data_IF_222328231343
#
_entry.id   IF_222328231343
#
_cell.length_a   1.000
_cell.length_b   1.000
_cell.length_c   1.000
_cell.angle_alpha   90.00
_cell.angle_beta   90.00
_cell.angle_gamma   90.00
#
_symmetry.space_group_name_H-M   'P 1'
#
loop_
_entity.id
_entity.type
_entity.pdbx_description
1 polymer ?
#
# COMPACT_ATOMS: atom_id res chain seq x y z
N UNK A 1 8.23 -10.02 -5.62
CA UNK A 1 7.39 -9.81 -7.26
C UNK A 1 8.12 -10.85 -8.46
N UNK A 2 7.18 -11.30 -9.19
CA UNK A 2 8.23 -12.16 -10.14
C UNK A 2 8.55 -11.39 -11.11
N UNK A 3 9.90 -11.45 -11.17
CA UNK A 3 10.87 -10.41 -12.25
C UNK A 3 10.58 -11.76 -13.70
N UNK A 4 11.01 -10.54 -15.16
CA UNK A 4 9.76 -11.44 -15.89
C UNK A 4 11.20 -11.52 -16.84
N UNK A 5 12.15 -12.83 -16.69
CA UNK A 5 13.13 -13.13 -17.38
C UNK A 5 12.62 -14.18 -18.59
N UNK A 6 11.11 -14.65 -18.33
CA UNK A 6 10.12 -16.18 -19.23
C UNK A 6 9.15 -15.66 -19.79
N UNK A 7 8.84 -14.19 -19.89
CA UNK A 7 7.90 -13.78 -20.52
C UNK A 7 6.48 -13.87 -19.29
N UNK A 8 4.87 -13.77 -20.15
CA UNK A 8 3.98 -13.84 -19.23
C UNK A 8 4.00 -14.89 -18.67
N UNK A 9 3.85 -14.65 -17.35
CA UNK A 9 3.72 -16.12 -16.03
C UNK A 9 2.56 -17.01 -16.75
N UNK A 10 1.28 -16.24 -16.80
CA UNK A 10 -0.01 -16.86 -17.28
C UNK A 10 0.36 -18.12 -18.50
N UNK A 11 1.23 -17.59 -19.79
CA UNK A 11 1.67 -18.30 -20.87
C UNK A 11 2.71 -19.47 -20.94
N UNK A 12 3.72 -18.66 -19.49
CA UNK A 12 4.59 -19.80 -18.89
C UNK A 12 4.00 -20.73 -18.12
N UNK A 13 3.12 -20.84 -17.08
CA UNK A 13 2.36 -21.85 -16.25
C UNK A 13 1.82 -22.67 -17.28
N UNK A 14 0.58 -22.44 -18.18
CA UNK A 14 -0.19 -22.99 -19.48
C UNK A 14 1.12 -23.59 -20.45
N UNK A 15 2.42 -23.26 -20.84
CA UNK A 15 3.33 -24.22 -21.36
C UNK A 15 3.78 -25.21 -20.63
N UNK A 16 4.55 -24.93 -19.62
CA UNK A 16 5.77 -25.40 -19.11
C UNK A 16 4.69 -26.57 -17.44
N UNK A 17 3.37 -26.73 -17.31
CA UNK A 17 2.60 -27.38 -16.36
C UNK A 17 1.28 -28.11 -17.07
N UNK A 18 1.30 -29.43 -16.79
CA UNK A 18 -0.02 -30.08 -16.89
C UNK A 18 -0.84 -29.77 -15.44
N UNK A 19 -2.34 -29.14 -15.87
CA UNK A 19 -3.06 -29.12 -14.74
C UNK A 19 -3.44 -29.80 -14.19
N UNK A 20 -2.79 -31.32 -14.23
CA UNK A 20 -3.12 -32.83 -13.65
C UNK A 20 -1.98 -32.83 -12.21
N UNK A 21 -0.86 -32.18 -12.28
CA UNK A 21 0.11 -32.56 -11.01
C UNK A 21 0.43 -31.31 -10.47
N UNK A 22 0.28 -30.55 -10.78
CA UNK A 22 0.27 -29.08 -9.63
C UNK A 22 -0.86 -27.94 -10.01
N UNK A 23 -1.54 -27.94 -8.55
CA UNK A 23 -2.42 -26.40 -8.98
C UNK A 23 -1.67 -25.59 -8.57
N UNK A 24 -1.54 -24.49 -9.11
CA UNK A 24 -1.20 -23.51 -8.32
C UNK A 24 -2.44 -22.17 -8.45
N UNK A 25 -2.76 -21.46 -7.23
CA UNK A 25 -3.79 -20.43 -6.89
C UNK A 25 -3.69 -19.00 -7.44
N UNK A 26 -3.70 -17.99 -8.47
CA UNK A 26 -2.76 -17.07 -8.19
C UNK A 26 -4.53 -15.86 -8.53
N UNK A 27 -4.21 -15.06 -7.93
CA UNK A 27 -5.03 -13.56 -8.60
C UNK A 27 -4.77 -13.50 -9.14
N UNK A 28 -4.88 -12.70 -10.61
CA UNK A 28 -4.57 -11.66 -11.28
C UNK A 28 -4.71 -9.80 -10.63
N UNK A 29 -4.14 -9.03 -9.72
CA UNK A 29 -4.43 -7.97 -9.81
C UNK A 29 -4.66 -7.04 -10.93
N UNK A 30 -3.58 -6.96 -11.98
CA UNK A 30 -3.29 -6.25 -13.01
C UNK A 30 -2.72 -7.00 -13.76
N UNK A 31 -3.21 -6.72 -15.44
CA UNK A 31 -2.72 -7.65 -16.54
C UNK A 31 -0.91 -7.73 -16.38
N UNK A 32 -0.60 -9.42 -16.11
CA UNK A 32 0.02 -9.85 -15.71
C UNK A 32 1.17 -9.61 -14.75
N UNK A 33 0.24 -9.20 -13.41
CA UNK A 33 0.95 -9.39 -12.16
C UNK A 33 0.02 -10.09 -10.88
N UNK A 34 0.29 -11.09 -10.88
CA UNK A 34 -0.37 -12.00 -9.96
C UNK A 34 0.76 -12.61 -8.54
N UNK A 35 -0.84 -12.56 -7.68
CA UNK A 35 -0.47 -12.74 -5.86
C UNK A 35 -0.67 -14.31 -5.91
N UNK A 36 0.54 -14.88 -5.68
CA UNK A 36 0.17 -16.45 -4.92
C UNK A 36 -1.03 -16.46 -3.90
N UNK A 37 -1.90 -17.04 -4.22
CA UNK A 37 -3.44 -17.95 -2.76
C UNK A 37 -2.91 -18.89 -2.34
N UNK A 38 -2.88 -19.40 -1.36
CA UNK A 38 -2.89 -20.31 -0.56
C UNK A 38 -4.13 -21.30 -0.60
N UNK A 39 -4.42 -22.36 -1.21
CA UNK A 39 -5.56 -23.30 -1.83
C UNK A 39 -6.28 -23.84 -0.34
N UNK A 40 -5.58 -24.42 0.47
CA UNK A 40 -6.08 -24.80 1.76
C UNK A 40 -5.64 -23.81 2.71
N UNK A 41 -5.87 -22.81 2.71
CA UNK A 41 -6.04 -21.38 3.83
C UNK A 41 -6.90 -21.81 4.65
N UNK A 42 -6.89 -21.70 6.05
CA UNK A 42 -7.05 -21.55 7.13
C UNK A 42 -7.57 -20.57 8.63
N UNK A 43 -8.06 -20.72 8.61
CA UNK A 43 -8.00 -19.79 9.70
C UNK A 43 -6.91 -20.05 11.22
N UNK A 44 -6.79 -21.19 10.91
CA UNK A 44 -5.22 -21.49 12.20
C UNK A 44 -3.88 -21.58 11.32
N UNK A 45 -3.86 -21.83 9.80
CA UNK A 45 -2.77 -20.40 9.38
C UNK A 45 -2.49 -19.21 9.45
N UNK A 46 -3.88 -18.59 9.61
CA UNK A 46 -3.75 -17.36 9.77
C UNK A 46 -2.81 -16.75 11.35
N UNK A 47 -3.59 -18.00 12.27
CA UNK A 47 -3.42 -17.50 13.72
C UNK A 47 -1.77 -17.94 13.91
N UNK A 48 -1.22 -19.09 12.93
CA UNK A 48 0.20 -19.31 13.51
C UNK A 48 0.79 -18.16 12.43
N UNK A 49 0.53 -17.84 11.31
CA UNK A 49 1.09 -16.34 10.69
C UNK A 49 1.24 -15.12 11.88
N UNK A 50 0.25 -14.58 12.49
CA UNK A 50 0.32 -13.92 13.69
C UNK A 50 1.32 -14.34 15.02
N UNK A 51 1.03 -15.42 15.08
CA UNK A 51 2.04 -16.12 15.96
C UNK A 51 3.55 -15.87 15.61
N UNK A 52 3.88 -16.18 14.49
CA UNK A 52 5.29 -16.01 13.96
C UNK A 52 5.70 -14.50 13.58
N UNK A 53 4.66 -13.48 13.84
CA UNK A 53 4.86 -12.27 13.66
C UNK A 53 5.50 -12.04 12.07
N UNK A 54 5.27 -12.95 11.37
CA UNK A 54 5.65 -12.50 9.87
C UNK A 54 4.83 -11.90 8.86
N UNK A 55 4.69 -10.86 8.48
CA UNK A 55 3.48 -9.73 7.92
C UNK A 55 3.26 -10.17 6.55
N UNK A 56 4.31 -11.28 5.89
CA UNK A 56 4.21 -12.03 4.78
C UNK A 56 3.15 -12.96 4.78
N UNK A 57 3.60 -13.37 5.51
CA UNK A 57 2.70 -14.58 6.15
C UNK A 57 1.58 -14.50 6.28
N UNK A 58 1.08 -13.14 7.11
CA UNK A 58 -0.01 -12.40 7.45
C UNK A 58 -0.81 -12.08 6.24
N UNK A 59 -0.27 -11.38 5.72
CA UNK A 59 -0.74 -10.56 4.26
C UNK A 59 -1.73 -11.98 3.34
N UNK A 60 -0.51 -12.76 3.30
CA UNK A 60 -0.79 -13.84 2.01
C UNK A 60 -1.74 -14.63 2.42
N UNK A 61 -2.06 -15.37 3.67
CA UNK A 61 -2.80 -16.11 4.80
C UNK A 61 -4.60 -15.05 4.66
N UNK A 62 -4.09 -13.64 4.97
CA UNK A 62 -5.87 -12.82 4.98
C UNK A 62 -5.94 -12.49 3.60
N UNK A 63 -4.67 -12.27 2.56
CA UNK A 63 -5.52 -12.41 1.20
C UNK A 63 -6.47 -13.68 0.41
N UNK A 64 -5.54 -15.10 0.76
CA UNK A 64 -6.08 -16.22 0.51
C UNK A 64 -7.70 -16.58 1.27
N UNK A 65 -7.56 -16.59 2.47
CA UNK A 65 -8.61 -16.47 3.06
C UNK A 65 -10.26 -15.73 2.34
N UNK A 66 -10.05 -14.60 2.25
CA UNK A 66 -10.88 -13.65 1.51
C UNK A 66 -10.94 -14.31 0.07
N UNK A 67 -9.90 -14.18 -0.08
CA UNK A 67 -10.07 -14.82 -1.67
C UNK A 67 -10.95 -16.33 -2.00
N UNK A 68 -10.92 -17.13 -1.49
CA UNK A 68 -11.65 -18.80 -1.21
C UNK A 68 -12.79 -18.61 -0.80
N UNK A 69 -13.42 -17.49 -0.24
CA UNK A 69 -14.37 -17.49 0.66
C UNK A 69 -14.74 -16.54 -0.22
N UNK A 70 -15.21 -16.15 -1.55
CA UNK A 70 -15.78 -15.22 -2.46
C UNK A 70 -15.83 -13.87 -2.02
N UNK A 71 -14.56 -13.31 -1.17
CA UNK A 71 -13.91 -12.10 -0.93
C UNK A 71 -14.75 -11.84 0.05
N UNK A 72 -15.40 -10.10 0.68
CA UNK A 72 -15.71 -10.44 1.82
C UNK A 72 -16.86 -10.77 2.09
N UNK A 73 -18.22 -10.63 1.64
CA UNK A 73 -19.47 -11.18 1.61
C UNK A 73 -19.66 -12.60 2.51
N UNK A 74 -18.67 -13.54 2.24
CA UNK A 74 -18.35 -14.57 2.83
C UNK A 74 -17.39 -15.05 3.96
N UNK A 75 -16.05 -14.25 4.14
CA UNK A 75 -15.16 -14.74 4.48
C UNK A 75 -15.35 -14.28 6.25
N UNK A 76 -15.32 -14.72 6.84
CA UNK A 76 -15.52 -14.73 8.06
C UNK A 76 -14.92 -13.73 8.99
N UNK A 77 -14.97 -12.65 8.77
CA UNK A 77 -14.38 -11.24 8.78
C UNK A 77 -14.64 -11.20 9.96
N UNK A 78 -15.47 -11.49 10.95
CA UNK A 78 -15.57 -10.83 12.37
C UNK A 78 -14.58 -11.68 13.37
N UNK A 79 -14.16 -13.20 12.58
CA UNK A 79 -13.33 -14.17 13.03
C UNK A 79 -11.60 -13.89 13.20
N UNK A 80 -11.44 -13.35 11.91
CA UNK A 80 -10.27 -12.78 11.32
C UNK A 80 -9.73 -11.64 12.09
N UNK A 81 -11.28 -10.42 12.04
CA UNK A 81 -10.85 -9.19 12.97
C UNK A 81 -10.20 -9.28 14.43
N UNK A 82 -11.07 -10.47 15.01
CA UNK A 82 -10.75 -10.84 16.15
C UNK A 82 -9.54 -11.57 16.64
N UNK A 83 -9.30 -11.91 16.01
CA UNK A 83 -7.46 -13.09 15.78
C UNK A 83 -6.65 -11.53 15.73
N UNK A 84 -6.70 -10.83 14.81
CA UNK A 84 -6.06 -9.45 14.50
C UNK A 84 -6.10 -8.80 15.40
N UNK A 85 -7.01 -8.58 16.05
CA UNK A 85 -6.83 -7.36 17.24
C UNK A 85 -6.32 -8.03 18.87
N UNK A 86 -6.43 -9.56 18.90
CA UNK A 86 -5.99 -10.27 20.10
C UNK A 86 -4.32 -10.50 19.64
N UNK A 87 -4.16 -10.22 18.58
CA UNK A 87 -2.29 -10.41 17.81
C UNK A 87 -2.04 -8.93 18.19
N UNK A 88 -2.75 -8.30 17.74
CA UNK A 88 -2.05 -6.37 18.00
C UNK A 88 -2.17 -5.94 19.40
N UNK A 89 -3.12 -6.40 20.85
CA UNK A 89 -2.91 -6.00 21.86
C UNK A 89 -2.14 -6.86 22.43
N UNK A 90 -1.29 -8.19 22.50
CA UNK A 90 -0.58 -9.22 22.70
C UNK A 90 0.97 -8.46 22.34
N UNK A 91 0.96 -7.61 21.11
CA UNK A 91 1.91 -7.60 20.66
C UNK A 91 2.53 -6.18 21.46
N UNK A 92 1.48 -5.32 21.61
CA UNK A 92 1.61 -4.00 22.13
C UNK A 92 2.09 -4.13 23.46
N UNK A 93 1.40 -4.95 24.41
CA UNK A 93 1.86 -5.03 26.01
C UNK A 93 3.03 -5.73 26.28
N UNK A 94 3.68 -6.63 25.32
CA UNK A 94 5.02 -7.44 25.20
C UNK A 94 5.92 -6.48 24.87
N UNK A 95 5.57 -5.35 24.08
CA UNK A 95 7.28 -4.90 23.64
C UNK A 95 6.89 -3.29 24.03
N UNK A 96 6.39 -3.13 25.60
CA UNK A 96 5.94 -1.72 26.25
C UNK A 96 7.02 -0.80 25.63
N UNK A 97 7.76 -0.56 25.10
CA UNK A 97 8.95 0.29 24.83
C UNK A 97 9.47 0.54 23.09
N UNK A 98 8.32 -0.33 22.33
CA UNK A 98 8.92 -0.20 21.12
C UNK A 98 7.59 0.09 20.08
N UNK A 99 6.86 0.96 20.19
CA UNK A 99 5.38 1.46 19.77
C UNK A 99 5.59 1.61 17.81
N UNK A 100 6.49 1.74 17.90
CA UNK A 100 6.97 1.13 16.14
C UNK A 100 7.23 -0.05 15.30
N UNK A 101 7.28 -0.92 16.53
CA UNK A 101 7.61 -2.70 15.58
C UNK A 101 5.85 -3.09 15.65
N UNK A 102 5.08 -2.86 16.27
CA UNK A 102 3.96 -2.96 15.90
C UNK A 102 3.02 -2.65 14.62
N UNK A 103 3.14 -1.07 14.67
CA UNK A 103 3.37 -0.45 13.40
C UNK A 103 3.79 -0.61 11.91
N UNK A 104 4.79 -1.09 12.60
CA UNK A 104 6.25 -1.52 11.00
C UNK A 104 5.69 -2.77 10.64
N UNK A 105 5.21 -3.53 11.60
CA UNK A 105 4.19 -4.49 10.98
C UNK A 105 3.02 -4.52 10.04
N UNK A 106 2.04 -3.67 10.89
CA UNK A 106 1.33 -3.78 10.63
C UNK A 106 1.22 -2.62 8.94
N UNK A 107 2.27 -2.29 8.61
CA UNK A 107 2.34 -1.35 7.52
C UNK A 107 2.92 -1.86 6.73
N UNK A 108 3.53 -3.26 6.93
CA UNK A 108 3.93 -4.11 6.19
C UNK A 108 3.38 -4.94 5.56
N UNK A 109 2.26 -5.24 6.69
CA UNK A 109 1.11 -6.50 6.15
C UNK A 109 0.16 -5.43 5.23
N UNK A 110 -0.10 -3.98 5.41
CA UNK A 110 -0.86 -3.04 4.55
C UNK A 110 -0.34 -3.07 3.14
N UNK A 111 1.21 -3.27 3.21
CA UNK A 111 1.85 -3.20 2.11
C UNK A 111 1.69 -4.72 1.01
N UNK A 112 1.79 -5.33 1.85
CA UNK A 112 1.57 -6.63 0.80
C UNK A 112 0.31 -6.94 0.58
N UNK A 113 -0.73 -6.40 1.08
CA UNK A 113 -2.15 -7.17 0.62
C UNK A 113 -2.35 -6.52 -0.90
N UNK A 114 -3.55 -7.00 -1.83
CA UNK A 114 -3.52 -6.81 -3.02
C UNK A 114 -4.56 -5.08 -2.49
N UNK A 115 -4.45 -3.96 -3.46
CA UNK A 115 -4.64 -2.70 -2.81
C UNK A 115 -6.14 -2.64 -2.77
N UNK A 116 -7.08 -3.60 -3.47
CA UNK A 116 -8.32 -3.69 -3.75
C UNK A 116 -9.18 -4.51 -2.69
N UNK A 117 -8.55 -5.34 -2.49
CA UNK A 117 -8.63 -6.07 -1.15
C UNK A 117 -8.48 -5.06 -0.17
N UNK A 118 -7.38 -4.71 0.60
CA UNK A 118 -7.34 -3.68 1.23
C UNK A 118 -8.49 -2.29 1.58
N UNK A 119 -8.58 -2.19 0.52
CA UNK A 119 -9.63 -1.02 0.83
C UNK A 119 -11.16 -1.30 1.20
N UNK A 120 -11.40 -2.71 1.03
CA UNK A 120 -12.72 -3.49 1.61
C UNK A 120 -12.19 -3.80 3.09
N UNK A 121 -11.17 -4.11 3.47
CA UNK A 121 -11.24 -5.00 4.52
C UNK A 121 -9.95 -3.57 5.69
N UNK A 122 -9.71 -2.97 5.64
CA UNK A 122 -8.61 -2.52 6.24
C UNK A 122 -9.43 -1.47 7.27
N UNK A 123 -10.59 -1.29 7.14
CA UNK A 123 -10.61 -0.14 8.60
C UNK A 123 -11.51 -1.57 9.56
N UNK A 124 -11.88 -2.47 9.64
CA UNK A 124 -12.20 -3.57 10.20
C UNK A 124 -11.41 -4.58 10.42
N UNK A 125 -10.48 -4.21 9.53
CA UNK A 125 -8.83 -5.41 10.01
C UNK A 125 -7.64 -5.05 10.52
N UNK A 126 -7.83 -3.57 10.61
CA UNK A 126 -6.34 -2.62 10.56
C UNK A 126 -6.61 -1.47 11.83
N UNK A 127 -7.89 -0.91 11.06
CA UNK A 127 -7.90 0.49 11.57
C UNK A 127 -8.59 0.38 13.03
N UNK A 128 -9.65 -0.26 13.33
CA UNK A 128 -10.47 -0.69 13.93
C UNK A 128 -9.56 -0.87 15.56
N UNK A 129 -8.91 -2.27 15.16
CA UNK A 129 -7.98 -3.12 16.10
C UNK A 129 -6.39 -1.72 17.07
N UNK A 130 -6.22 -1.11 15.86
CA UNK A 130 -5.61 -0.27 16.05
C UNK A 130 -6.27 1.25 17.19
N UNK A 131 -6.79 1.46 16.88
CA UNK A 131 -8.01 2.57 17.07
C UNK A 131 -8.19 2.35 18.91
N UNK A 132 -8.61 0.91 19.20
CA UNK A 132 -8.61 -0.09 20.32
C UNK A 132 -7.09 0.41 21.16
N UNK A 133 -5.97 0.35 20.42
CA UNK A 133 -4.73 0.43 21.79
C UNK A 133 -4.44 2.14 21.22
N UNK A 134 -4.52 2.71 19.78
CA UNK A 134 -3.87 4.10 20.18
C UNK A 134 -5.19 4.98 20.22
N UNK A 135 -6.06 4.94 20.17
CA UNK A 135 -7.32 5.61 20.65
C UNK A 135 -7.45 6.10 18.40
N UNK A 136 -8.80 6.34 18.23
CA UNK A 136 -9.40 6.35 17.02
C UNK A 136 -8.51 7.92 16.07
N UNK A 137 -8.68 8.79 17.29
CA UNK A 137 -7.93 10.27 16.63
C UNK A 137 -6.42 9.90 16.41
N UNK A 138 -5.27 9.15 17.13
CA UNK A 138 -4.14 8.87 16.75
C UNK A 138 -3.79 8.12 16.08
N UNK A 139 -4.36 7.27 15.29
CA UNK A 139 -3.96 5.92 14.44
C UNK A 139 -3.31 6.65 13.01
N UNK A 140 -4.38 7.36 12.87
CA UNK A 140 -3.77 8.12 11.26
C UNK A 140 -2.53 8.74 11.32
N UNK A 141 -2.38 9.73 11.93
CA UNK A 141 -1.28 10.46 12.54
C UNK A 141 -0.19 9.59 12.66
N UNK A 142 -0.08 8.54 13.52
CA UNK A 142 1.02 7.50 14.21
C UNK A 142 1.34 6.98 13.16
N UNK A 143 0.89 6.20 12.12
CA UNK A 143 0.91 5.37 10.85
C UNK A 143 1.48 6.65 9.72
N UNK A 144 0.90 7.60 9.63
CA UNK A 144 2.31 8.48 9.01
C UNK A 144 3.53 8.64 9.42
N UNK A 145 3.76 8.65 10.68
CA UNK A 145 4.77 8.99 11.31
C UNK A 145 5.72 7.68 11.16
N UNK A 146 5.42 6.94 11.61
CA UNK A 146 6.36 5.69 11.00
C UNK A 146 6.32 5.42 9.51
N UNK A 147 5.93 6.30 9.12
CA UNK A 147 6.67 6.17 7.44
C UNK A 147 7.28 7.13 6.68
N UNK A 148 7.75 8.08 8.26
CA UNK A 148 8.69 9.13 7.31
C UNK A 148 9.83 8.75 6.43
N UNK A 149 10.61 7.74 6.90
CA UNK A 149 11.99 7.44 5.92
C UNK A 149 11.42 6.41 4.72
N UNK A 150 9.93 6.23 4.55
CA UNK A 150 9.45 4.48 3.86
C UNK A 150 8.39 5.66 2.75
N UNK A 151 8.95 5.93 1.67
CA UNK A 151 7.97 6.90 0.99
C UNK A 151 6.84 5.33 0.36
N UNK A 152 6.98 4.30 -0.38
CA UNK A 152 6.55 3.53 -0.14
C UNK A 152 5.41 3.08 0.46
N UNK A 153 5.38 2.97 1.52
CA UNK A 153 4.61 2.68 2.66
C UNK A 153 3.83 3.90 2.27
N UNK A 154 4.18 5.68 2.70
CA UNK A 154 3.60 6.78 3.30
C UNK A 154 2.50 6.79 1.52
N UNK A 155 2.88 6.46 0.59
CA UNK A 155 2.19 6.55 -1.05
C UNK A 155 1.10 5.76 -1.18
N UNK A 156 1.67 4.62 -0.09
CA UNK A 156 0.22 3.46 0.34
C UNK A 156 -1.04 4.22 0.88
N UNK A 157 -0.84 4.40 2.30
CA UNK A 157 -1.56 4.97 3.10
C UNK A 157 -2.12 6.29 2.57
N UNK A 158 -1.65 7.69 1.61
CA UNK A 158 -2.24 8.11 1.00
C UNK A 158 -3.21 7.68 -0.11
N UNK A 159 -3.25 6.82 -0.75
CA UNK A 159 -3.88 6.00 -1.49
C UNK A 159 -5.54 5.57 -0.55
N UNK A 160 -5.17 5.11 0.46
CA UNK A 160 -6.20 4.63 1.34
C UNK A 160 -6.64 5.72 1.89
N UNK A 161 -6.25 6.71 2.07
CA UNK A 161 -6.83 8.04 2.32
C UNK A 161 -7.58 8.85 1.34
N UNK A 162 -7.44 8.59 0.44
CA UNK A 162 -8.29 8.52 -0.69
C UNK A 162 -9.43 7.71 -1.03
N UNK A 163 -9.32 6.47 -0.69
CA UNK A 163 -10.28 5.42 -0.70
C UNK A 163 -11.06 5.60 0.20
N UNK A 164 -10.70 5.91 1.53
CA UNK A 164 -11.50 5.74 2.85
C UNK A 164 -11.77 7.24 3.19
N UNK A 165 -11.70 8.12 2.62
CA UNK A 165 -11.85 9.37 2.94
C UNK A 165 -10.93 9.78 4.40
N UNK A 166 -9.96 9.12 4.61
CA UNK A 166 -9.59 9.66 5.86
C UNK A 166 -8.40 10.88 5.99
N UNK A 167 -9.40 12.12 5.89
CA UNK A 167 -9.07 13.60 6.35
C UNK A 167 -7.00 13.81 6.46
N UNK A 168 -7.04 12.96 7.60
CA UNK A 168 -5.27 13.23 8.00
C UNK A 168 -4.62 12.66 6.90
N UNK A 169 -4.31 11.91 5.93
CA UNK A 169 -3.63 11.10 4.86
C UNK A 169 -3.83 12.11 3.40
N UNK A 170 -5.16 12.34 3.48
CA UNK A 170 -5.37 13.49 2.44
C UNK A 170 -4.11 14.61 2.71
N UNK A 171 -4.70 15.28 3.72
CA UNK A 171 -3.89 16.46 4.03
C UNK A 171 -2.64 16.84 4.33
N UNK A 172 -2.32 15.43 4.62
CA UNK A 172 -0.32 15.00 4.70
C UNK A 172 0.06 14.64 2.56
N UNK A 173 -1.16 14.21 2.51
CA UNK A 173 -0.40 14.25 0.90
C UNK A 173 -0.57 15.61 -0.40
N UNK A 174 -1.48 16.36 0.20
CA UNK A 174 -1.44 17.73 -0.37
C UNK A 174 -0.45 18.60 0.18
N UNK A 175 -0.02 18.32 1.49
CA UNK A 175 1.07 18.93 1.97
C UNK A 175 2.05 18.66 1.27
N UNK A 176 2.52 17.54 0.75
CA UNK A 176 3.70 16.99 0.06
C UNK A 176 3.79 17.81 -0.93
N UNK A 177 3.04 17.52 -1.93
CA UNK A 177 3.10 18.32 -3.08
C UNK A 177 3.36 19.67 -3.52
N UNK A 178 2.25 20.28 -2.49
CA UNK A 178 2.85 21.59 -2.21
C UNK A 178 4.07 22.17 -1.61
N UNK A 179 4.91 21.39 -0.92
CA UNK A 179 6.05 21.85 -0.70
C UNK A 179 7.12 20.96 -2.19
N UNK A 180 6.58 20.52 -3.02
CA UNK A 180 7.28 19.88 -4.17
C UNK A 180 7.08 20.77 -5.21
N UNK A 181 6.28 21.76 -5.39
CA UNK A 181 6.18 22.38 -6.07
C UNK A 181 6.92 24.20 -5.77
N UNK A 182 7.19 24.12 -4.64
CA UNK A 182 7.78 25.14 -3.94
C UNK A 182 9.36 24.94 -4.01
N UNK A 183 9.54 23.66 -4.35
CA UNK A 183 11.02 23.19 -4.10
C UNK A 183 11.26 23.61 -6.09
N UNK A 184 10.30 23.64 -6.46
CA UNK A 184 10.81 23.99 -8.12
C UNK A 184 11.53 25.57 -7.84
N UNK A 185 12.81 25.77 -8.22
CA UNK A 185 13.35 27.06 -8.35
C UNK A 185 12.89 27.82 -9.57
N UNK A 186 12.25 29.13 -9.08
CA UNK A 186 12.20 29.85 -10.30
C UNK A 186 13.14 30.12 -10.47
N UNK A 187 13.28 29.60 -11.91
CA UNK A 187 14.62 29.39 -13.08
C UNK A 187 13.83 29.50 -14.11
N UNK A 188 12.80 29.23 -14.07
CA UNK A 188 12.03 30.19 -15.27
C UNK A 188 11.60 31.26 -15.65
N UNK A 189 11.24 32.14 -14.79
CA UNK A 189 10.73 33.37 -14.72
C UNK A 189 12.24 34.75 -15.48
N UNK A 190 13.23 34.40 -14.91
CA UNK A 190 13.98 35.45 -15.22
C UNK A 190 14.73 34.87 -16.43
N UNK A 191 14.62 33.61 -16.77
CA UNK A 191 15.31 33.48 -18.67
C UNK A 191 14.16 34.00 -19.13
N UNK A 192 13.20 33.91 -19.24
CA UNK A 192 12.28 34.26 -20.13
C UNK A 192 11.70 36.04 -20.38
N UNK A 193 12.05 36.35 -19.49
CA UNK A 193 12.16 38.20 -19.24
C UNK A 193 13.56 38.72 -20.02
N UNK A 194 14.81 37.71 -20.21
CA UNK A 194 15.86 38.50 -20.47
C UNK A 194 15.42 37.74 -22.07
N UNK A 195 15.11 37.25 -22.38
CA UNK A 195 14.77 36.40 -23.34
C UNK A 195 14.06 37.27 -24.69
N UNK A 196 12.58 37.65 -23.88
CA UNK A 196 11.65 38.76 -24.64
C UNK A 196 12.29 39.93 -24.53
N UNK A 197 13.69 40.23 -23.79
CA UNK A 197 14.10 42.07 -24.24
C UNK A 197 15.09 41.61 -25.51
N UNK A 198 15.75 40.57 -25.52
CA UNK A 198 16.60 40.26 -26.85
C UNK A 198 16.23 40.23 -28.21
N UNK A 199 14.85 39.59 -27.90
CA UNK A 199 14.12 39.56 -29.28
C UNK A 199 13.63 41.00 -29.34
N UNK A 200 12.98 41.97 -28.72
CA UNK A 200 12.25 42.75 -28.83
C UNK A 200 13.30 43.77 -29.22
N UNK A 201 14.88 43.51 -29.19
CA UNK A 201 16.14 44.77 -29.74
C UNK A 201 16.52 44.06 -31.20
N UNK A 202 15.77 42.90 -31.78
CA UNK A 202 16.30 43.00 -32.99
C UNK A 202 15.46 43.07 -34.14
N UNK A 203 14.30 43.64 -34.04
CA UNK A 203 13.14 43.58 -34.92
C UNK A 203 13.05 45.20 -35.71
N UNK A 204 13.85 46.33 -34.74
CA UNK A 204 13.58 47.37 -35.66
C UNK A 204 14.58 48.17 -36.62
N UNK A 205 15.53 47.04 -36.65
CA UNK A 205 16.59 47.10 -37.93
C UNK A 205 16.26 46.56 -39.17
N UNK A 206 14.95 46.97 -40.16
CA UNK A 206 15.79 46.63 -41.80
C UNK A 206 14.41 47.01 -42.37
N UNK A 207 14.78 48.60 -42.45
CA UNK A 207 14.27 49.81 -43.10
C UNK A 207 14.78 49.58 -44.55
N UNK A 208 14.45 49.34 -45.94
CA UNK A 208 14.67 49.87 -47.14
C UNK A 208 15.71 49.55 -47.51
N UNK A 209 16.08 48.29 -48.52
CA UNK A 209 16.14 48.92 -49.79
C UNK A 209 15.94 47.26 -51.00
#
# INVERSE_FOLDING_TARGET
MFQNKLGNLKVFLQSNFSFKDVQYFFLEIQSGKFVKILKDCSIELFAEALASTDPKRISLCLTSILCLNGQIDHAPLTLLSNRMEMFMQSTFQTLSNTDHFLLDIILKCIHWIPFHILCCVFRKMFLSPLSTIYGSQNVPHLLLKVCTNNSTFRSRIHALGFQLHVAEWIEDYNKQLNNIQVDTPTILDDTIKTNLKVLQIQNTDSVFQ
#
